data_IF_255947281583
#
_entry.id   IF_255947281583
#
_cell.length_a   1.000
_cell.length_b   1.000
_cell.length_c   1.000
_cell.angle_alpha   90.00
_cell.angle_beta   90.00
_cell.angle_gamma   90.00
#
_symmetry.space_group_name_H-M   'P 1'
#
loop_
_entity.id
_entity.type
_entity.pdbx_description
1 polymer ?
#
# COMPACT_ATOMS: atom_id res chain seq x y z
N UNK A 1 2.94 5.17 -13.37
CA UNK A 1 3.73 5.12 -12.09
C UNK A 1 5.13 4.80 -12.00
N UNK A 2 5.93 4.77 -11.04
CA UNK A 2 7.40 4.39 -11.64
C UNK A 2 7.70 4.24 -9.82
N UNK A 3 7.12 4.42 -8.84
CA UNK A 3 7.57 4.60 -7.93
C UNK A 3 6.66 4.73 -6.93
N UNK A 4 6.00 3.65 -6.18
CA UNK A 4 5.43 4.00 -5.17
C UNK A 4 5.35 3.66 -3.29
N UNK A 5 5.07 3.95 -2.63
CA UNK A 5 4.84 3.56 -0.98
C UNK A 5 4.13 3.38 -0.84
N UNK A 6 4.04 2.03 -0.16
CA UNK A 6 3.11 1.38 0.72
C UNK A 6 3.14 1.69 1.91
N UNK A 7 1.95 1.80 3.01
CA UNK A 7 1.88 1.79 4.68
C UNK A 7 1.54 0.38 5.22
N UNK A 8 1.52 0.28 6.30
CA UNK A 8 1.03 -0.99 6.48
C UNK A 8 0.02 -1.92 6.33
N UNK A 9 -1.00 -0.99 6.26
CA UNK A 9 -2.37 -1.78 6.22
C UNK A 9 -2.48 -2.56 4.95
N UNK A 10 -1.65 -1.32 3.71
CA UNK A 10 -1.61 -2.07 2.23
C UNK A 10 -1.03 -2.96 2.18
N UNK A 11 0.36 -3.33 2.82
CA UNK A 11 1.06 -4.30 2.69
C UNK A 11 0.64 -5.22 3.37
N UNK A 12 -0.33 -5.80 4.40
CA UNK A 12 -0.71 -6.47 5.21
C UNK A 12 -1.73 -7.48 4.59
N UNK A 13 -3.05 -6.07 4.24
CA UNK A 13 -4.06 -6.66 2.70
C UNK A 13 -3.65 -7.41 1.70
N UNK A 14 -2.45 -7.08 1.32
CA UNK A 14 -1.62 -7.71 -0.36
C UNK A 14 -0.89 -8.85 0.14
N UNK A 15 -0.44 -8.97 1.99
CA UNK A 15 -0.23 -10.18 1.90
C UNK A 15 -1.51 -11.26 2.75
N UNK A 16 -2.34 -10.68 3.10
CA UNK A 16 -3.71 -11.40 3.00
C UNK A 16 -4.52 -11.93 1.89
N UNK A 17 -4.55 -11.49 1.43
CA UNK A 17 -4.82 -11.60 -0.14
C UNK A 17 -3.95 -12.63 -1.52
N UNK A 18 -2.79 -12.38 -0.65
CA UNK A 18 -1.56 -13.52 -1.57
C UNK A 18 -1.15 -12.95 -2.89
N UNK A 19 -1.20 -11.44 -3.15
CA UNK A 19 -1.31 -10.47 -3.82
C UNK A 19 0.35 -9.96 -3.82
N UNK A 20 1.63 -9.99 -3.30
CA UNK A 20 2.26 -9.44 -3.10
C UNK A 20 3.70 -9.46 -4.42
N UNK A 21 3.88 -10.76 -4.78
CA UNK A 21 4.01 -11.62 -5.83
C UNK A 21 3.64 -10.53 -7.09
N UNK A 22 1.80 -10.77 -7.21
CA UNK A 22 1.81 -9.85 -8.79
C UNK A 22 2.00 -8.54 -8.65
N UNK A 23 2.23 -8.27 -7.24
CA UNK A 23 2.27 -6.78 -7.48
C UNK A 23 4.18 -6.14 -7.55
N UNK A 24 5.04 -7.08 -7.08
CA UNK A 24 6.24 -7.24 -7.73
C UNK A 24 6.52 -7.59 -9.31
N UNK A 25 5.80 -8.40 -9.63
CA UNK A 25 6.08 -8.61 -11.24
C UNK A 25 5.39 -7.37 -11.85
N UNK A 26 4.75 -6.27 -10.87
CA UNK A 26 4.77 -5.33 -12.19
C UNK A 26 6.12 -4.30 -12.52
N UNK A 27 6.75 -4.17 -11.95
CA UNK A 27 8.36 -3.76 -11.77
C UNK A 27 8.43 -2.50 -11.72
N UNK A 28 7.38 -2.12 -10.22
CA UNK A 28 7.22 -0.74 -10.14
C UNK A 28 7.85 -0.76 -8.69
N UNK A 29 8.87 -0.05 -8.36
CA UNK A 29 9.58 0.59 -7.42
C UNK A 29 8.93 0.88 -6.02
N UNK A 30 9.00 0.23 -5.25
CA UNK A 30 8.56 -0.08 -4.09
C UNK A 30 9.31 -0.04 -2.84
N UNK A 31 8.58 0.95 -2.24
CA UNK A 31 9.41 2.25 -0.58
C UNK A 31 8.13 2.16 0.04
N UNK A 32 8.40 1.50 1.67
CA UNK A 32 8.51 1.48 2.94
C UNK A 32 9.38 2.17 3.43
N UNK A 33 8.62 2.41 5.22
CA UNK A 33 9.48 3.20 6.02
C UNK A 33 10.19 1.78 7.47
N UNK A 34 10.71 2.15 8.05
CA UNK A 34 11.39 1.30 9.15
C UNK A 34 10.43 1.28 10.12
N UNK A 35 9.90 2.53 10.31
CA UNK A 35 8.72 3.03 11.31
C UNK A 35 7.49 1.91 10.96
N UNK A 36 7.11 1.83 9.58
CA UNK A 36 5.67 0.99 9.08
C UNK A 36 6.28 -0.45 9.16
N UNK A 37 7.24 -0.74 9.00
CA UNK A 37 8.19 -2.53 8.97
C UNK A 37 7.80 -2.99 10.70
N UNK A 38 8.33 -1.68 11.42
CA UNK A 38 7.92 -2.33 13.02
C UNK A 38 6.25 -3.00 13.08
N UNK A 39 5.98 -2.02 12.89
CA UNK A 39 3.68 -2.08 12.95
C UNK A 39 3.73 -3.35 12.17
N UNK A 40 4.25 -3.82 10.65
CA UNK A 40 4.14 -4.93 10.38
C UNK A 40 5.09 -6.35 10.54
N UNK A 41 5.58 -6.05 11.43
CA UNK A 41 6.66 -7.27 12.36
C UNK A 41 5.52 -7.62 13.31
N UNK A 42 4.60 -7.28 13.64
CA UNK A 42 4.08 -7.25 14.90
C UNK A 42 2.40 -8.26 14.14
N UNK A 43 2.43 -8.32 13.06
CA UNK A 43 1.32 -8.98 12.36
C UNK A 43 1.60 -10.10 12.19
N UNK A 44 0.61 -11.30 11.94
CA UNK A 44 0.88 -12.38 11.16
C UNK A 44 1.69 -12.59 9.79
N UNK A 45 1.48 -11.66 9.21
CA UNK A 45 1.63 -11.32 8.02
C UNK A 45 3.51 -11.25 7.41
N UNK A 46 3.74 -10.92 8.89
CA UNK A 46 5.40 -10.49 8.61
C UNK A 46 6.23 -11.94 8.23
N UNK A 47 5.86 -12.98 8.24
CA UNK A 47 6.79 -14.15 7.27
C UNK A 47 6.73 -14.01 5.83
N UNK A 48 5.40 -13.49 5.65
CA UNK A 48 5.54 -12.59 3.90
C UNK A 48 6.13 -11.94 3.53
N UNK A 49 5.53 -10.94 4.40
CA UNK A 49 6.08 -10.03 3.94
C UNK A 49 7.99 -9.30 3.92
N UNK A 50 8.53 -10.38 4.97
CA UNK A 50 9.83 -10.21 4.96
C UNK A 50 10.38 -10.81 3.80
N UNK A 51 10.23 -12.00 3.59
CA UNK A 51 10.77 -12.77 1.88
C UNK A 51 11.04 -11.55 0.98
N UNK A 52 9.93 -10.37 0.59
CA UNK A 52 10.58 -8.94 -0.25
C UNK A 52 11.55 -8.10 0.28
N UNK A 53 11.40 -8.14 1.89
CA UNK A 53 12.53 -7.40 2.14
C UNK A 53 13.90 -7.67 1.62
N UNK A 54 13.90 -9.05 2.72
CA UNK A 54 15.10 -9.95 2.51
C UNK A 54 15.50 -9.95 0.93
N UNK A 55 14.60 -10.25 0.16
CA UNK A 55 15.01 -10.20 -1.45
C UNK A 55 15.29 -8.90 -2.09
N UNK A 56 15.09 -7.68 -1.92
CA UNK A 56 15.59 -6.28 -1.76
C UNK A 56 14.49 -5.88 -2.89
N UNK A 57 13.07 -6.64 -2.85
CA UNK A 57 12.16 -5.87 -3.88
C UNK A 57 11.37 -4.54 -3.04
N UNK A 58 11.43 -5.06 -2.05
CA UNK A 58 10.42 -4.24 -1.04
C UNK A 58 11.77 -3.44 -0.30
N UNK A 59 11.64 -2.17 -0.56
CA UNK A 59 12.92 -1.17 -0.21
C UNK A 59 12.61 -0.59 0.99
N UNK A 60 12.85 -0.83 2.36
CA UNK A 60 12.85 -0.14 3.31
C UNK A 60 13.93 0.92 3.67
N UNK A 61 13.25 2.28 3.86
CA UNK A 61 14.25 3.67 4.39
C UNK A 61 14.27 3.88 5.60
N UNK A 62 15.25 3.96 6.34
CA UNK A 62 15.23 5.00 7.72
C UNK A 62 15.28 6.03 7.20
N UNK A 63 14.45 7.00 8.51
CA UNK A 63 14.94 8.64 7.87
C UNK A 63 15.87 8.69 8.65
N UNK A 64 16.51 9.97 7.84
CA UNK A 64 18.25 10.18 9.01
C UNK A 64 17.25 11.73 9.95
N UNK A 65 18.24 11.59 11.07
CA UNK A 65 17.57 13.00 12.24
C UNK A 65 16.83 14.50 11.17
N UNK A 66 17.51 14.35 10.37
CA UNK A 66 17.39 16.04 9.19
C UNK A 66 16.35 15.53 8.50
N UNK A 67 15.75 14.29 8.02
CA UNK A 67 14.75 14.01 7.40
C UNK A 67 13.15 14.09 8.57
N UNK A 68 13.65 13.26 9.38
CA UNK A 68 12.97 13.20 10.81
C UNK A 68 12.37 15.08 11.41
N UNK A 69 13.15 15.57 11.38
CA UNK A 69 13.46 17.30 11.79
C UNK A 69 12.18 17.73 11.27
N UNK A 70 12.94 17.60 9.68
CA UNK A 70 11.62 17.84 8.23
C UNK A 70 10.12 17.49 7.82
N UNK A 71 10.31 16.34 8.40
CA UNK A 71 9.02 15.60 8.71
C UNK A 71 8.39 16.70 9.80
N UNK A 72 8.84 16.02 10.80
CA UNK A 72 7.96 17.03 11.90
C UNK A 72 7.71 18.15 11.97
N UNK A 73 7.95 19.05 11.25
CA UNK A 73 8.06 20.18 11.06
C UNK A 73 7.20 21.00 10.06
N UNK A 74 7.10 19.93 8.63
CA UNK A 74 6.24 20.26 8.05
C UNK A 74 4.86 19.32 8.13
N UNK A 75 4.96 18.01 8.60
CA UNK A 75 3.63 17.57 8.92
C UNK A 75 3.16 17.79 10.04
N UNK A 76 3.32 19.00 11.01
CA UNK A 76 2.69 19.07 12.55
C UNK A 76 1.56 19.80 12.82
N UNK A 77 0.72 19.89 11.26
CA UNK A 77 -0.63 20.20 11.64
C UNK A 77 -0.85 18.94 11.18
N UNK A 78 -0.88 17.87 10.62
CA UNK A 78 -1.56 16.72 10.51
C UNK A 78 -1.55 15.96 11.51
N UNK A 79 -3.08 15.35 11.81
CA UNK A 79 -3.64 14.73 13.17
C UNK A 79 -3.00 12.80 12.74
N UNK A 80 -2.12 12.68 12.38
CA UNK A 80 -2.23 11.35 11.69
C UNK A 80 -0.46 10.53 12.67
N UNK A 81 -0.15 9.65 13.13
CA UNK A 81 0.51 8.71 13.63
C UNK A 81 1.82 8.94 13.10
N UNK A 82 3.14 8.78 13.48
CA UNK A 82 4.46 9.42 13.07
C UNK A 82 5.08 7.88 12.17
N UNK A 83 4.18 6.71 12.10
CA UNK A 83 4.58 5.89 10.87
C UNK A 83 4.01 6.63 9.97
N UNK A 84 2.38 6.77 9.76
CA UNK A 84 1.75 7.63 8.68
C UNK A 84 2.49 8.87 7.71
N UNK A 85 3.16 9.89 8.98
CA UNK A 85 3.80 10.75 8.48
C UNK A 85 5.18 10.01 7.84
N UNK A 86 5.89 9.49 8.01
CA UNK A 86 7.03 8.78 7.69
C UNK A 86 6.71 8.14 6.30
N UNK A 87 5.66 7.83 5.86
CA UNK A 87 5.04 7.35 4.35
C UNK A 87 4.62 8.54 3.45
N UNK A 88 4.02 9.33 4.49
CA UNK A 88 3.59 10.53 3.62
C UNK A 88 5.14 11.44 3.06
N UNK A 89 6.20 11.28 4.01
CA UNK A 89 7.04 12.41 3.72
C UNK A 89 7.95 11.44 2.92
N UNK A 90 8.09 10.60 2.67
CA UNK A 90 8.69 9.70 1.88
C UNK A 90 7.86 9.89 0.60
N UNK A 91 6.84 9.82 0.37
CA UNK A 91 6.18 9.80 -1.00
C UNK A 91 6.47 11.63 -1.67
N UNK A 92 6.44 12.24 -0.64
CA UNK A 92 6.39 13.66 -1.01
C UNK A 92 7.77 13.71 -2.03
N UNK A 93 9.07 13.36 -1.18
CA UNK A 93 10.63 13.56 -1.05
C UNK A 93 10.87 12.75 -2.92
N UNK A 94 10.42 11.74 -2.67
CA UNK A 94 10.36 10.28 -3.80
C UNK A 94 9.28 11.31 -4.82
N UNK A 95 8.71 12.18 -4.58
CA UNK A 95 6.98 12.33 -5.81
C UNK A 95 6.74 10.65 -6.38
N UNK A 96 7.13 9.61 -4.95
CA UNK A 96 5.97 8.41 -5.60
C UNK A 96 4.52 8.78 -5.54
N UNK A 97 3.58 7.90 -5.89
CA UNK A 97 2.18 7.17 -5.26
C UNK A 97 2.43 6.62 -3.77
N UNK A 98 1.33 7.43 -2.92
CA UNK A 98 0.88 6.73 -1.91
C UNK A 98 -0.24 5.88 -2.32
N UNK A 99 0.14 4.33 -1.69
CA UNK A 99 -0.70 2.75 -1.53
C UNK A 99 -1.21 3.03 -0.23
N UNK A 100 -2.55 3.61 0.33
CA UNK A 100 -3.24 3.72 1.49
C UNK A 100 -4.58 3.28 1.10
N UNK A 101 -5.00 2.53 2.12
CA UNK A 101 -6.58 2.59 2.44
C UNK A 101 -7.11 3.16 3.59
N UNK A 102 -6.17 3.93 3.94
CA UNK A 102 -6.36 4.78 5.73
C UNK A 102 -6.84 6.18 5.16
N UNK A 103 -8.28 6.44 5.33
CA UNK A 103 -8.66 7.34 4.87
C UNK A 103 -7.87 8.97 5.98
N UNK A 104 -7.49 9.14 6.71
CA UNK A 104 -6.54 10.52 7.38
C UNK A 104 -5.54 10.66 7.01
N UNK A 105 -4.95 9.25 6.37
CA UNK A 105 -3.77 9.22 5.35
C UNK A 105 -3.90 9.94 4.24
N UNK A 106 -5.07 9.74 3.21
CA UNK A 106 -5.52 9.88 2.08
C UNK A 106 -5.76 11.38 2.07
N UNK A 107 -6.34 11.89 2.99
CA UNK A 107 -6.64 13.20 3.19
C UNK A 107 -5.43 14.17 3.78
N UNK A 108 -4.92 13.67 4.62
CA UNK A 108 -3.25 14.13 4.70
C UNK A 108 -2.17 14.44 3.67
N UNK A 109 -2.33 13.38 2.64
CA UNK A 109 -1.63 13.21 1.31
C UNK A 109 -2.25 13.98 0.06
N UNK A 110 -3.40 14.49 0.80
CA UNK A 110 -4.38 15.31 -0.64
C UNK A 110 -3.54 16.65 -0.38
N UNK A 111 -3.55 17.35 1.00
CA UNK A 111 -3.02 18.62 1.32
C UNK A 111 -1.63 18.68 0.86
N UNK A 112 -0.76 17.71 0.85
CA UNK A 112 0.46 18.20 -0.29
C UNK A 112 1.05 17.54 -1.46
N UNK A 113 -0.42 17.68 -2.31
CA UNK A 113 -0.35 17.23 -3.39
C UNK A 113 0.53 15.80 -4.08
N UNK A 114 -0.25 14.66 -3.00
CA UNK A 114 0.58 13.31 -3.11
C UNK A 114 -0.78 12.72 -3.83
N UNK A 115 -0.47 12.15 -5.11
CA UNK A 115 -1.26 10.80 -5.38
C UNK A 115 -1.44 9.93 -4.66
N UNK A 116 -2.62 9.56 -4.13
CA UNK A 116 -2.86 8.01 -3.20
C UNK A 116 -3.90 7.29 -4.43
N UNK A 117 -3.74 6.15 -3.75
CA UNK A 117 -4.45 4.94 -4.61
C UNK A 117 -4.23 4.04 -3.51
N UNK A 118 -5.45 3.25 -3.50
CA UNK A 118 -5.87 2.22 -2.56
C UNK A 118 -5.97 0.84 -3.12
N UNK A 119 -6.20 -0.29 -2.26
CA UNK A 119 -6.42 -1.89 -2.70
C UNK A 119 -7.11 -1.94 -3.81
N UNK A 120 -8.08 -1.38 -4.11
CA UNK A 120 -9.29 -1.67 -5.40
C UNK A 120 -8.15 -1.20 -6.85
N UNK A 121 -7.89 -0.17 -6.60
CA UNK A 121 -6.55 0.08 -7.58
C UNK A 121 -5.70 -0.59 -8.00
N UNK A 122 -4.84 -1.47 -7.07
CA UNK A 122 -3.97 -2.38 -7.38
C UNK A 122 -4.77 -3.37 -7.71
N UNK A 123 -5.52 -3.72 -7.68
CA UNK A 123 -6.21 -4.95 -8.32
C UNK A 123 -6.79 -4.85 -9.50
N UNK A 124 -6.78 -3.57 -10.17
CA UNK A 124 -7.60 -3.01 -11.02
C UNK A 124 -6.19 -3.29 -12.11
N UNK A 125 -5.00 -2.17 -11.31
CA UNK A 125 -3.88 -2.69 -12.30
C UNK A 125 -3.13 -3.89 -12.40
N UNK A 126 -3.56 -5.01 -11.59
CA UNK A 126 -2.90 -6.30 -11.41
C UNK A 126 -3.43 -6.99 -12.63
N UNK A 127 -5.02 -6.56 -12.72
CA UNK A 127 -5.53 -7.33 -13.91
C UNK A 127 -5.35 -6.53 -15.34
N UNK A 128 -5.43 -5.25 -15.39
CA UNK A 128 -4.95 -4.77 -16.65
C UNK A 128 -3.54 -4.92 -17.18
N UNK A 129 -2.49 -4.96 -16.31
CA UNK A 129 -1.31 -5.50 -16.66
C UNK A 129 -1.23 -7.02 -17.05
N UNK A 130 -2.42 -7.85 -17.19
CA UNK A 130 -2.12 -9.40 -16.62
C UNK A 130 -1.02 -10.25 -16.05
N UNK A 131 -1.09 -9.20 -14.63
CA UNK A 131 -0.43 -9.73 -13.77
C UNK A 131 -1.35 -10.92 -12.99
N UNK A 132 -2.66 -10.85 -13.37
CA UNK A 132 -3.64 -11.55 -12.31
C UNK A 132 -4.64 -11.97 -13.45
N UNK A 133 -5.39 -13.13 -13.03
CA UNK A 133 -6.74 -13.39 -14.08
C UNK A 133 -8.06 -12.62 -13.49
N UNK A 134 -8.47 -11.94 -14.06
CA UNK A 134 -9.84 -11.47 -13.72
C UNK A 134 -10.53 -12.49 -12.56
N UNK A 135 -10.36 -13.23 -13.15
CA UNK A 135 -11.18 -14.95 -12.29
C UNK A 135 -10.50 -15.03 -10.62
N UNK A 136 -9.37 -14.85 -10.91
CA UNK A 136 -8.52 -14.84 -9.31
C UNK A 136 -8.59 -13.62 -8.96
N UNK A 137 -8.85 -12.65 -9.27
CA UNK A 137 -8.82 -10.93 -9.11
C UNK A 137 -10.04 -10.93 -8.00
N UNK A 138 -10.84 -11.84 -9.12
CA UNK A 138 -12.31 -11.42 -7.88
C UNK A 138 -12.40 -12.68 -6.39
N UNK A 139 -11.22 -13.79 -6.60
CA UNK A 139 -11.52 -14.73 -5.68
C UNK A 139 -10.48 -14.15 -4.20
N UNK A 140 -9.16 -13.18 -5.01
CA UNK A 140 -8.49 -12.50 -4.08
C UNK A 140 -9.07 -11.07 -3.23
N UNK A 141 -9.80 -10.54 -4.29
CA UNK A 141 -10.69 -9.35 -3.80
C UNK A 141 -11.85 -10.08 -2.14
N UNK A 142 -12.65 -11.28 -2.16
CA UNK A 142 -13.59 -12.05 -2.01
C UNK A 142 -13.19 -12.19 -0.40
N UNK A 143 -11.40 -13.21 -0.64
CA UNK A 143 -10.47 -13.49 0.85
C UNK A 143 -10.00 -12.27 1.09
N UNK A 144 -9.73 -11.10 0.58
CA UNK A 144 -9.18 -9.83 1.29
C UNK A 144 -10.81 -9.19 2.83
N UNK A 145 -11.82 -9.20 2.00
CA UNK A 145 -12.71 -8.94 2.36
C UNK A 145 -13.00 -9.72 3.63
N UNK A 146 -12.87 -10.89 3.66
CA UNK A 146 -13.27 -12.43 4.35
C UNK A 146 -12.33 -11.95 5.74
N UNK A 147 -11.50 -11.55 4.97
CA UNK A 147 -10.10 -11.30 6.27
C UNK A 147 -10.06 -9.67 7.05
N UNK A 148 -11.01 -9.29 6.83
CA UNK A 148 -11.28 -7.93 7.46
C UNK A 148 -10.91 -6.78 6.71
N UNK A 149 -10.51 -6.64 5.33
CA UNK A 149 -10.12 -5.35 4.61
C UNK A 149 -11.26 -4.41 4.76
N UNK A 150 -10.96 -2.83 5.34
CA UNK A 150 -12.20 -2.09 5.18
C UNK A 150 -12.13 -1.17 3.65
N UNK A 151 -13.56 -2.13 2.48
CA UNK A 151 -13.55 -1.78 1.16
C UNK A 151 -14.56 -1.55 1.02
N UNK A 152 -14.92 -0.16 -0.13
CA UNK A 152 -16.37 0.06 -0.03
C UNK A 152 -17.35 -1.10 -1.13
N UNK A 153 -17.93 -1.49 0.03
CA UNK A 153 -18.96 -2.52 -0.57
C UNK A 153 -19.51 -2.57 -2.17
N UNK A 154 -20.05 -1.21 -2.15
CA UNK A 154 -20.24 -0.81 -4.20
C UNK A 154 -19.06 -1.22 -4.81
N UNK A 155 -18.09 -0.53 -4.55
CA UNK A 155 -16.68 -0.74 -5.94
C UNK A 155 -16.31 -2.29 -5.57
N UNK A 156 -16.81 -2.55 -4.86
CA UNK A 156 -16.36 -4.36 -4.74
C UNK A 156 -16.97 -5.34 -5.42
N UNK A 157 -18.61 -4.68 -5.28
CA UNK A 157 -19.42 -5.62 -5.94
C UNK A 157 -19.48 -5.73 -7.08
N UNK A 158 -19.16 -4.28 -7.57
CA UNK A 158 -18.88 -3.69 -9.54
C UNK A 158 -17.65 -5.02 -9.60
N UNK A 159 -16.74 -4.98 -9.19
CA UNK A 159 -15.52 -5.61 -9.86
C UNK A 159 -15.57 -6.90 -10.03
N UNK A 160 -16.28 -7.85 -8.34
CA UNK A 160 -16.73 -9.04 -8.61
C UNK A 160 -17.93 -9.50 -9.87
N UNK A 161 -18.59 -8.58 -9.65
CA UNK A 161 -19.47 -8.84 -11.50
C UNK A 161 -18.54 -8.61 -12.55
N UNK A 162 -17.83 -7.68 -12.54
CA UNK A 162 -16.91 -7.42 -14.11
C UNK A 162 -16.06 -8.55 -13.92
N UNK A 163 -15.56 -9.21 -13.03
CA UNK A 163 -14.47 -10.14 -13.21
C UNK A 163 -15.49 -11.70 -13.34
N UNK A 164 -16.05 -11.92 -12.74
CA UNK A 164 -17.05 -12.92 -12.72
C UNK A 164 -17.79 -12.92 -14.09
N UNK A 165 -18.16 -12.20 -14.99
CA UNK A 165 -18.58 -12.46 -15.87
C UNK A 165 -17.58 -12.78 -17.18
N UNK A 166 -17.76 -14.07 -17.82
CA UNK A 166 -16.64 -14.19 -18.99
C UNK A 166 -17.04 -15.44 -19.55
#
# INVERSE_FOLDING_TARGET
>A
MKVAVKDACVLIDLANGGLLDAWFQLGIETFTTDLVIRQVRKADQWGTVSTFVEAGTLHVESLTGDQIERMTTALADLRIGVEDQSVLFLAIERKAVLLTGDRRLRIAAGKHGVEVRGLLWILDELVARAALSPALAALRLQSMRDSGARLPPEDCDKRLKLWTVS
#
